data_IF_534861473083
#
_entry.id   IF_534861473083
#
_cell.length_a   1.000
_cell.length_b   1.000
_cell.length_c   1.000
_cell.angle_alpha   90.00
_cell.angle_beta   90.00
_cell.angle_gamma   90.00
#
_symmetry.space_group_name_H-M   'P 1'
#
loop_
_entity.id
_entity.type
_entity.pdbx_description
1 polymer ?
#
# COMPACT_ATOMS: atom_id res chain seq x y z
N UNK A 1 11.54 15.85 -13.39
CA UNK A 1 11.42 14.01 -14.43
C UNK A 1 10.12 13.78 -14.90
N UNK A 2 9.73 13.06 -15.77
CA UNK A 2 8.58 13.06 -16.67
C UNK A 2 8.30 11.98 -16.09
N UNK A 3 6.45 11.46 -16.43
CA UNK A 3 6.13 10.08 -16.20
C UNK A 3 6.18 8.83 -17.51
N UNK A 4 5.25 7.92 -17.79
CA UNK A 4 6.08 7.50 -19.13
C UNK A 4 4.94 8.12 -19.95
N UNK A 5 5.06 8.00 -21.41
CA UNK A 5 4.13 8.40 -22.41
C UNK A 5 4.31 7.69 -23.73
N UNK A 6 3.79 8.26 -24.70
CA UNK A 6 3.53 7.40 -25.83
C UNK A 6 4.66 7.42 -26.96
N UNK A 7 6.06 8.62 -26.57
CA UNK A 7 7.15 8.22 -26.84
C UNK A 7 8.01 6.61 -26.44
N UNK A 8 7.69 6.74 -24.98
CA UNK A 8 8.38 5.59 -25.15
C UNK A 8 8.13 4.20 -25.40
N UNK A 9 8.56 3.75 -26.71
CA UNK A 9 7.71 2.84 -27.45
C UNK A 9 8.95 1.29 -27.05
N UNK A 10 9.20 0.08 -27.57
CA UNK A 10 9.85 -0.73 -27.46
C UNK A 10 11.70 -0.66 -28.18
N UNK A 11 11.24 0.16 -29.58
CA UNK A 11 12.11 1.09 -30.08
C UNK A 11 13.45 1.76 -29.69
N UNK A 12 12.29 2.60 -28.96
CA UNK A 12 13.11 4.23 -28.11
C UNK A 12 14.02 3.63 -27.51
N UNK A 13 15.01 4.91 -26.51
CA UNK A 13 15.76 4.16 -25.49
C UNK A 13 15.07 3.70 -24.45
N UNK A 14 15.24 2.66 -23.38
CA UNK A 14 14.64 1.94 -22.20
C UNK A 14 14.86 3.39 -21.25
N UNK A 15 13.59 3.28 -20.55
CA UNK A 15 13.77 4.55 -20.01
C UNK A 15 12.71 3.38 -18.50
N UNK A 16 13.25 4.24 -17.08
CA UNK A 16 12.85 4.28 -16.30
C UNK A 16 12.25 4.50 -15.07
N UNK A 17 11.61 4.75 -14.11
CA UNK A 17 10.87 5.60 -12.73
C UNK A 17 11.59 5.03 -11.82
N UNK A 18 12.14 5.82 -10.96
CA UNK A 18 12.78 5.44 -9.63
C UNK A 18 11.99 5.77 -8.55
N UNK A 19 12.04 5.02 -7.38
CA UNK A 19 11.22 5.85 -5.88
C UNK A 19 12.34 7.00 -5.61
N UNK A 20 12.36 7.52 -4.69
CA UNK A 20 13.28 8.44 -3.95
C UNK A 20 14.43 7.79 -2.99
N UNK A 21 13.90 6.42 -2.05
CA UNK A 21 15.08 5.92 -1.46
C UNK A 21 16.04 5.16 -2.80
N UNK A 22 15.40 4.52 -3.82
CA UNK A 22 16.49 4.35 -4.52
C UNK A 22 17.32 5.05 -5.04
N UNK A 23 16.70 5.99 -5.58
CA UNK A 23 17.63 7.35 -6.14
C UNK A 23 18.52 7.70 -5.41
N UNK A 24 18.35 8.22 -4.19
CA UNK A 24 18.89 8.15 -2.96
C UNK A 24 20.35 7.58 -2.52
N UNK A 25 20.11 6.07 -2.62
CA UNK A 25 20.52 5.05 -2.56
C UNK A 25 21.73 4.82 -3.48
N UNK A 26 21.67 5.08 -4.56
CA UNK A 26 22.16 4.59 -5.61
C UNK A 26 22.80 5.83 -6.21
N UNK A 27 22.49 7.49 -5.99
CA UNK A 27 23.59 8.45 -6.26
C UNK A 27 23.48 9.26 -5.41
N UNK A 28 23.31 9.19 -4.07
CA UNK A 28 23.91 9.98 -2.64
C UNK A 28 22.75 11.60 -2.75
N UNK A 29 21.94 11.50 -3.21
CA UNK A 29 21.16 12.44 -3.27
C UNK A 29 21.42 13.41 -4.16
N UNK A 30 22.10 13.29 -5.44
CA UNK A 30 22.43 13.84 -6.48
C UNK A 30 21.57 13.98 -7.36
N UNK A 31 21.20 14.27 -8.94
CA UNK A 31 19.83 14.23 -9.46
C UNK A 31 20.15 12.95 -10.48
N UNK A 32 19.08 11.78 -10.31
CA UNK A 32 19.22 10.81 -10.48
C UNK A 32 18.78 10.57 -12.06
N UNK A 33 18.18 11.90 -12.60
CA UNK A 33 17.08 12.07 -13.26
C UNK A 33 18.42 12.15 -14.74
N UNK A 34 18.17 11.40 -15.78
CA UNK A 34 19.44 11.27 -17.26
C UNK A 34 20.26 10.49 -17.00
N UNK A 35 20.26 9.96 -15.74
CA UNK A 35 21.38 9.01 -15.61
C UNK A 35 21.15 7.38 -16.11
N UNK A 36 21.63 6.44 -16.35
CA UNK A 36 22.02 5.23 -17.25
C UNK A 36 22.13 4.35 -15.96
N UNK A 37 20.99 3.65 -15.83
CA UNK A 37 21.70 2.15 -14.97
C UNK A 37 21.53 0.95 -15.77
N UNK A 38 22.22 -0.16 -15.13
CA UNK A 38 22.39 -1.55 -15.79
C UNK A 38 21.84 -2.20 -14.57
N UNK A 39 20.85 -2.99 -14.71
CA UNK A 39 20.44 -4.30 -13.50
C UNK A 39 21.12 -5.39 -13.78
N UNK A 40 21.14 -6.34 -12.74
CA UNK A 40 22.02 -7.40 -12.54
C UNK A 40 20.84 -8.22 -13.25
N UNK A 41 19.89 -8.15 -13.48
CA UNK A 41 18.78 -8.88 -13.44
C UNK A 41 18.19 -9.01 -15.04
N UNK A 42 18.99 -7.84 -15.74
CA UNK A 42 18.80 -7.81 -17.02
C UNK A 42 20.32 -7.02 -17.46
N UNK A 43 21.09 -7.67 -17.88
CA UNK A 43 22.56 -7.93 -18.06
C UNK A 43 22.30 -7.56 -19.54
N UNK A 44 23.40 -6.30 -20.17
CA UNK A 44 23.54 -5.71 -21.20
C UNK A 44 22.09 -4.46 -21.42
N UNK A 45 21.48 -4.36 -20.59
CA UNK A 45 20.18 -3.44 -21.00
C UNK A 45 20.45 -2.17 -20.01
N UNK A 46 20.96 -0.98 -20.78
CA UNK A 46 21.18 0.13 -20.13
C UNK A 46 20.02 1.57 -19.98
N UNK A 47 19.13 1.18 -18.90
CA UNK A 47 18.39 2.28 -18.83
C UNK A 47 18.46 3.53 -18.30
N UNK A 48 17.53 4.81 -18.84
CA UNK A 48 17.71 5.83 -18.24
C UNK A 48 16.59 6.43 -17.06
N UNK A 49 16.66 6.92 -16.20
CA UNK A 49 15.70 7.69 -15.19
C UNK A 49 15.30 9.03 -16.06
N UNK A 50 14.07 8.47 -16.24
CA UNK A 50 13.21 9.40 -16.62
C UNK A 50 12.51 10.37 -15.60
N UNK A 51 12.49 9.74 -14.38
CA UNK A 51 11.21 10.17 -13.09
C UNK A 51 12.00 9.79 -12.17
N UNK A 52 11.60 11.01 -11.28
CA UNK A 52 11.54 10.11 -9.66
C UNK A 52 10.52 10.09 -9.21
N UNK A 53 9.61 9.46 -8.33
CA UNK A 53 8.81 9.25 -7.70
C UNK A 53 8.54 9.62 -5.97
N UNK A 54 7.53 9.91 -5.23
CA UNK A 54 7.55 9.58 -3.87
C UNK A 54 7.95 8.15 -3.30
N UNK A 55 7.95 8.17 -2.02
CA UNK A 55 8.45 6.89 -1.63
C UNK A 55 7.16 5.85 -1.62
N UNK A 56 6.77 4.84 -1.73
CA UNK A 56 5.58 4.41 -1.14
C UNK A 56 6.23 2.76 -0.62
N UNK A 57 5.38 2.47 0.66
CA UNK A 57 5.45 1.17 1.56
C UNK A 57 4.96 -0.28 0.46
N UNK A 58 5.51 -0.64 -0.37
CA UNK A 58 5.26 -2.06 -0.32
C UNK A 58 5.23 -3.48 0.34
N UNK A 59 6.17 -3.13 1.52
CA UNK A 59 6.45 -4.01 2.98
C UNK A 59 5.28 -3.13 3.61
N UNK A 60 5.03 -4.03 5.21
CA UNK A 60 5.04 -3.48 5.90
C UNK A 60 4.98 -2.41 6.96
N UNK A 61 4.02 -1.26 7.33
CA UNK A 61 4.17 -0.20 7.66
C UNK A 61 5.15 0.52 8.40
N UNK A 62 5.81 -0.66 8.75
CA UNK A 62 6.68 -0.35 10.08
C UNK A 62 8.05 -0.92 9.46
N UNK A 63 8.29 -1.16 8.12
CA UNK A 63 9.52 -1.59 7.46
C UNK A 63 10.31 0.00 6.93
N UNK A 64 11.42 0.08 6.71
CA UNK A 64 11.77 1.19 6.08
C UNK A 64 11.85 0.64 4.57
N UNK A 65 11.50 2.24 3.97
CA UNK A 65 11.01 1.75 2.32
C UNK A 65 12.25 1.45 1.40
N UNK A 66 11.74 0.42 1.01
CA UNK A 66 12.20 -0.66 -0.07
C UNK A 66 12.54 0.13 -1.20
N UNK A 67 13.75 0.31 -1.76
CA UNK A 67 14.36 0.87 -3.55
C UNK A 67 13.35 0.57 -4.29
N UNK A 68 12.50 1.14 -5.24
CA UNK A 68 11.59 0.63 -6.17
C UNK A 68 12.06 0.90 -7.44
N UNK A 69 11.47 0.13 -8.71
CA UNK A 69 11.80 0.19 -10.03
C UNK A 69 10.48 0.48 -10.97
N UNK A 70 10.12 1.01 -11.50
CA UNK A 70 8.92 1.22 -12.45
C UNK A 70 9.78 0.74 -13.62
N UNK A 71 9.04 0.27 -14.68
CA UNK A 71 9.40 -0.29 -15.80
C UNK A 71 7.81 0.37 -16.89
N UNK A 72 8.17 0.54 -17.99
CA UNK A 72 7.26 0.96 -19.12
C UNK A 72 6.10 0.05 -19.46
N UNK A 73 5.08 -0.91 -19.79
CA UNK A 73 4.64 -1.82 -20.08
C UNK A 73 4.96 -1.86 -21.39
N UNK A 74 5.10 -0.50 -22.19
CA UNK A 74 5.04 -0.60 -23.56
C UNK A 74 6.39 -1.00 -23.84
N UNK A 75 7.34 -0.81 -23.33
CA UNK A 75 8.75 -0.90 -23.63
C UNK A 75 8.78 -2.57 -23.23
N UNK A 76 8.74 -3.04 -21.78
CA UNK A 76 8.86 -4.51 -21.17
C UNK A 76 7.78 -4.79 -20.66
N UNK A 77 6.76 -5.48 -21.72
CA UNK A 77 5.58 -5.66 -21.52
C UNK A 77 5.39 -7.39 -20.51
N UNK A 78 4.70 -7.11 -19.14
CA UNK A 78 4.55 -8.60 -18.34
C UNK A 78 3.97 -9.04 -18.65
N UNK A 79 3.92 -10.55 -18.89
CA UNK A 79 2.62 -11.32 -19.12
C UNK A 79 1.82 -11.53 -18.11
N UNK A 80 2.26 -10.88 -17.16
CA UNK A 80 1.00 -10.78 -16.05
C UNK A 80 1.36 -9.49 -15.30
N UNK A 81 0.16 -8.76 -15.01
CA UNK A 81 0.09 -7.20 -14.60
C UNK A 81 -1.53 -6.98 -13.92
N UNK A 82 -1.26 -6.27 -12.91
CA UNK A 82 -2.69 -6.11 -12.29
C UNK A 82 -3.20 -4.55 -13.09
N UNK A 83 -4.22 -4.33 -13.48
CA UNK A 83 -4.59 -3.79 -13.80
C UNK A 83 -5.57 -2.63 -13.05
N UNK A 84 -5.39 -1.11 -12.30
CA UNK A 84 -5.81 -0.46 -11.73
C UNK A 84 -6.56 0.69 -12.33
N UNK A 85 -7.80 0.84 -11.66
CA UNK A 85 -8.35 1.87 -12.38
C UNK A 85 -9.30 2.80 -11.06
N UNK A 86 -8.92 4.30 -11.38
CA UNK A 86 -9.66 5.32 -10.62
C UNK A 86 -10.76 5.69 -11.64
N UNK A 87 -11.93 5.58 -10.67
CA UNK A 87 -13.20 5.89 -10.87
C UNK A 87 -13.79 7.53 -9.87
N UNK A 88 -14.45 8.57 -10.26
CA UNK A 88 -15.36 9.44 -9.11
C UNK A 88 -16.13 8.90 -8.54
N UNK A 89 -16.83 7.87 -9.21
CA UNK A 89 -18.14 7.05 -9.14
C UNK A 89 -17.88 5.83 -8.40
N UNK A 90 -18.39 5.16 -7.41
CA UNK A 90 -19.20 4.15 -6.23
C UNK A 90 -18.15 3.24 -7.33
N UNK A 91 -16.82 2.47 -6.49
CA UNK A 91 -16.07 1.52 -7.50
C UNK A 91 -16.86 0.19 -7.62
N UNK A 92 -17.65 -0.28 -6.66
CA UNK A 92 -18.81 -1.61 -6.97
C UNK A 92 -19.60 -1.89 -8.15
N UNK A 93 -20.08 -0.32 -8.81
CA UNK A 93 -20.88 0.14 -9.48
C UNK A 93 -19.95 0.04 -11.03
N UNK A 94 -18.91 0.20 -11.18
CA UNK A 94 -17.99 0.15 -12.21
C UNK A 94 -17.63 -0.89 -12.63
N UNK A 95 -16.73 -1.73 -11.71
CA UNK A 95 -16.20 -3.22 -11.33
C UNK A 95 -16.61 -3.60 -12.27
N UNK A 96 -18.13 -4.42 -12.45
CA UNK A 96 -19.04 -5.42 -13.51
C UNK A 96 -18.92 -4.80 -14.83
N UNK A 97 -18.46 -3.79 -15.41
CA UNK A 97 -19.18 -3.00 -16.66
C UNK A 97 -17.34 -3.27 -17.11
N UNK A 98 -16.53 -2.88 -16.59
CA UNK A 98 -14.57 -2.98 -16.83
C UNK A 98 -14.97 -4.50 -17.39
N UNK A 99 -15.30 -5.62 -16.14
CA UNK A 99 -15.00 -6.80 -16.56
C UNK A 99 -15.60 -7.00 -17.85
N UNK A 100 -16.83 -6.92 -18.29
CA UNK A 100 -17.34 -7.06 -19.62
C UNK A 100 -16.83 -6.70 -20.42
N UNK A 101 -15.99 -5.23 -20.62
CA UNK A 101 -15.39 -4.50 -21.56
C UNK A 101 -13.72 -5.39 -21.83
N UNK A 102 -13.41 -5.73 -20.93
CA UNK A 102 -12.01 -6.79 -20.82
C UNK A 102 -12.39 -8.15 -22.11
N UNK A 103 -13.54 -8.82 -21.26
CA UNK A 103 -13.84 -9.61 -21.90
C UNK A 103 -14.32 -9.80 -23.31
N UNK A 104 -14.57 -8.60 -23.64
CA UNK A 104 -15.11 -8.54 -25.09
C UNK A 104 -13.62 -8.02 -26.14
N UNK A 105 -12.33 -7.31 -25.20
CA UNK A 105 -11.00 -7.40 -25.71
C UNK A 105 -10.80 -8.15 -26.33
N UNK A 106 -10.32 -9.81 -25.28
CA UNK A 106 -10.13 -10.61 -24.80
C UNK A 106 -10.73 -11.70 -24.40
N UNK A 107 -11.26 -13.13 -24.83
CA UNK A 107 -11.98 -13.88 -23.44
C UNK A 107 -10.98 -14.34 -22.96
N UNK A 108 -10.33 -14.75 -23.37
CA UNK A 108 -9.05 -15.66 -23.04
C UNK A 108 -8.31 -15.17 -21.42
N UNK A 109 -8.25 -13.94 -21.24
CA UNK A 109 -7.97 -13.25 -20.22
C UNK A 109 -9.05 -13.42 -18.76
N UNK A 110 -7.79 -14.28 -18.01
CA UNK A 110 -8.56 -14.76 -16.37
C UNK A 110 -8.31 -13.67 -15.56
N UNK A 111 -9.33 -13.21 -15.00
CA UNK A 111 -9.13 -11.88 -13.99
C UNK A 111 -9.25 -12.52 -12.68
N UNK A 112 -7.74 -12.60 -11.93
CA UNK A 112 -8.32 -13.56 -10.42
C UNK A 112 -8.50 -12.51 -9.50
N UNK A 113 -8.32 -11.31 -9.51
CA UNK A 113 -8.92 -10.60 -8.43
C UNK A 113 -10.06 -9.08 -8.98
N UNK A 114 -11.13 -9.36 -8.25
CA UNK A 114 -12.12 -8.06 -8.74
C UNK A 114 -12.33 -7.58 -7.43
N UNK A 115 -11.68 -7.05 -6.80
CA UNK A 115 -11.22 -6.09 -5.70
C UNK A 115 -11.35 -4.45 -5.76
N UNK A 116 -12.12 -4.06 -4.99
CA UNK A 116 -11.99 -2.51 -4.95
C UNK A 116 -10.61 -2.25 -3.68
N UNK A 117 -10.03 -1.16 -4.19
CA UNK A 117 -8.70 -0.69 -3.17
C UNK A 117 -9.62 -0.93 -1.57
N UNK A 118 -10.28 -0.49 -1.15
CA UNK A 118 -11.40 -0.74 0.28
C UNK A 118 -11.08 -2.48 0.58
N UNK A 119 -11.65 -3.08 -0.47
CA UNK A 119 -11.47 -4.58 0.19
C UNK A 119 -9.79 -4.85 0.21
N UNK A 120 -9.10 -4.64 -0.62
CA UNK A 120 -7.57 -5.12 -0.79
C UNK A 120 -7.06 -4.38 0.31
N UNK A 121 -7.55 -3.13 0.85
CA UNK A 121 -6.71 -2.83 2.35
C UNK A 121 -7.63 -3.77 3.65
N UNK A 122 -8.69 -4.22 3.24
CA UNK A 122 -9.53 -4.84 4.76
C UNK A 122 -9.06 -6.03 4.45
N UNK A 123 -8.58 -6.81 3.39
CA UNK A 123 -8.08 -7.91 3.23
C UNK A 123 -6.59 -8.05 3.93
N UNK A 124 -5.77 -6.73 4.40
CA UNK A 124 -4.53 -7.06 4.15
C UNK A 124 -4.42 -7.33 5.76
N UNK A 125 -3.04 -8.17 5.81
CA UNK A 125 -3.04 -8.89 7.25
C UNK A 125 -2.43 -8.30 8.33
N UNK A 126 -1.97 -7.02 8.00
CA UNK A 126 -1.56 -6.31 8.40
C UNK A 126 -2.51 -5.05 8.98
N UNK A 127 -3.35 -4.87 8.45
CA UNK A 127 -4.27 -4.00 8.68
C UNK A 127 -5.13 -4.92 9.94
N UNK A 128 -5.54 -6.25 9.25
CA UNK A 128 -6.25 -7.14 10.41
C UNK A 128 -5.65 -7.48 11.38
N UNK A 129 -4.41 -7.31 11.41
CA UNK A 129 -3.48 -7.72 13.13
C UNK A 129 -3.86 -6.64 13.92
N UNK A 130 -3.39 -5.49 13.58
CA UNK A 130 -3.62 -4.45 14.27
C UNK A 130 -5.04 -3.33 14.81
N UNK A 131 -5.94 -4.35 14.19
CA UNK A 131 -7.41 -3.91 14.35
C UNK A 131 -7.99 -4.36 15.56
N UNK A 132 -7.00 -6.26 15.36
CA UNK A 132 -7.54 -7.35 16.46
C UNK A 132 -6.82 -7.08 18.08
N UNK A 133 -5.62 -6.73 17.23
CA UNK A 133 -4.58 -6.01 18.90
C UNK A 133 -5.38 -5.13 19.38
N UNK A 134 -5.83 -3.92 18.81
CA UNK A 134 -6.57 -2.91 19.54
C UNK A 134 -7.96 -2.68 19.81
N UNK A 135 -8.77 -3.99 19.34
CA UNK A 135 -9.83 -4.42 19.82
C UNK A 135 -9.63 -5.17 21.67
N UNK A 136 -9.04 -6.25 21.97
CA UNK A 136 -8.53 -6.50 22.69
C UNK A 136 -7.52 -5.54 23.81
N UNK A 137 -6.90 -5.01 23.16
CA UNK A 137 -6.73 -3.41 24.56
C UNK A 137 -7.71 -3.03 24.70
N UNK A 138 -9.02 -2.58 23.89
CA UNK A 138 -9.97 -1.85 24.24
C UNK A 138 -10.93 -2.27 25.09
N UNK A 139 -10.61 -3.61 25.12
CA UNK A 139 -11.25 -4.61 25.80
C UNK A 139 -11.13 -5.04 27.61
N UNK A 140 -9.77 -5.32 27.36
CA UNK A 140 -9.04 -4.91 28.78
C UNK A 140 -9.44 -3.75 29.83
N UNK A 141 -8.82 -3.10 28.66
CA UNK A 141 -9.61 -1.55 28.84
C UNK A 141 -10.46 -0.95 29.62
N UNK A 142 -11.83 -1.89 29.08
CA UNK A 142 -13.24 -1.54 29.87
C UNK A 142 -13.26 -2.12 30.81
N UNK A 143 -12.86 -3.72 30.80
CA UNK A 143 -12.99 -4.48 31.94
C UNK A 143 -12.39 -3.43 33.02
N UNK A 144 -11.09 -3.30 33.15
CA UNK A 144 -10.33 -2.81 34.43
C UNK A 144 -10.84 -1.74 34.73
N UNK A 145 -11.74 -0.76 33.78
CA UNK A 145 -12.69 0.56 34.01
C UNK A 145 -13.59 0.07 34.92
N UNK A 146 -13.83 -1.41 34.71
CA UNK A 146 -15.05 -1.14 35.72
C UNK A 146 -15.26 -2.24 36.55
N UNK A 147 -13.73 -2.90 36.52
CA UNK A 147 -13.42 -3.38 38.11
C UNK A 147 -12.75 -2.23 38.85
N UNK A 148 -12.42 -1.01 38.35
CA UNK A 148 -12.20 0.48 39.27
C UNK A 148 -12.87 0.97 40.13
N UNK A 149 -14.36 0.85 39.26
CA UNK A 149 -15.73 1.76 39.39
C UNK A 149 -15.55 0.88 40.59
N UNK A 150 -16.52 -0.41 40.40
CA UNK A 150 -16.88 -1.35 42.08
C UNK A 150 -15.95 -1.15 42.78
N UNK A 151 -14.47 -1.65 42.53
CA UNK A 151 -13.82 -1.03 43.60
C UNK A 151 -13.46 0.00 44.68
N UNK A 152 -13.89 0.92 43.53
CA UNK A 152 -14.04 2.55 44.37
C UNK A 152 -15.28 2.77 45.29
N UNK A 153 -16.49 2.09 44.32
CA UNK A 153 -17.68 2.04 45.07
C UNK A 153 -17.88 1.08 46.61
N UNK A 154 -17.41 -0.06 46.47
CA UNK A 154 -16.50 -0.74 47.92
C UNK A 154 -15.93 0.05 49.11
N UNK A 155 -14.69 0.49 48.44
CA UNK A 155 -14.58 1.54 49.41
C UNK A 155 -14.96 2.47 49.95
N UNK A 156 -16.09 3.33 49.19
CA UNK A 156 -16.35 4.41 49.72
C UNK A 156 -17.79 4.21 50.79
N UNK A 157 -18.41 2.46 50.35
CA UNK A 157 -19.85 2.62 51.21
C UNK A 157 -18.72 2.37 52.61
N UNK A 158 -17.48 1.46 52.52
CA UNK A 158 -16.89 1.28 53.90
C UNK A 158 -16.49 2.53 54.90
N UNK A 159 -16.51 3.65 54.30
CA UNK A 159 -15.79 4.58 55.07
C UNK A 159 -17.75 5.61 55.00
N UNK A 160 -18.28 5.05 54.46
CA UNK A 160 -19.99 5.70 55.09
C UNK A 160 -20.17 4.85 55.83
N UNK A 161 -20.14 3.44 56.13
CA UNK A 161 -20.47 2.69 57.25
C UNK A 161 -19.68 3.13 58.49
N UNK A 162 -18.24 3.42 57.94
CA UNK A 162 -17.28 3.97 59.40
C UNK A 162 -17.96 4.56 60.51
N UNK A 163 -18.41 5.78 59.51
CA UNK A 163 -18.62 7.30 59.76
C UNK A 163 -20.31 7.25 60.54
N UNK A 164 -21.08 6.50 60.13
CA UNK A 164 -22.30 6.45 60.74
C UNK A 164 -22.44 5.19 62.12
N UNK A 165 -20.89 4.99 62.81
CA UNK A 165 -20.68 4.24 64.03
C UNK A 165 -20.49 4.93 65.02
N UNK A 166 -19.52 6.06 64.21
CA UNK A 166 -18.78 7.37 65.27
C UNK A 166 -20.46 8.36 65.82
#
# INVERSE_FOLDING_TARGET
GRAFGAADTPNSTQVVIVNRALADKAFGGTNAIGQRLQFPFMPGQQMEIVGVVGNENFDALDKAVSPVLYFSQTQGPYPSFSLVLRTASEPRTVLPAVVAEIGRVDPSITLSARLTMDEIMNASEAVFRRRSVLSLIGGFATATLLLAAVGLYGVLAQVVAERTRE
#
